data_IF_016980247854
#
_entry.id   IF_016980247854
#
_cell.length_a   1.000
_cell.length_b   1.000
_cell.length_c   1.000
_cell.angle_alpha   90.00
_cell.angle_beta   90.00
_cell.angle_gamma   90.00
#
_symmetry.space_group_name_H-M   'P 1'
#
loop_
_entity.id
_entity.type
_entity.pdbx_description
1 polymer ?
#
# COMPACT_ATOMS: atom_id res chain seq x y z
N UNK A 1 -18.39 -54.43 -78.42
CA UNK A 1 -18.74 -52.98 -77.79
C UNK A 1 -18.30 -53.49 -76.59
N UNK A 2 -16.60 -54.01 -76.27
CA UNK A 2 -16.56 -54.44 -74.46
C UNK A 2 -15.56 -53.50 -73.85
N UNK A 3 -15.20 -52.47 -74.66
CA UNK A 3 -14.15 -51.44 -74.42
C UNK A 3 -15.16 -50.45 -73.38
N UNK A 4 -16.39 -50.35 -73.75
CA UNK A 4 -16.99 -49.22 -72.41
C UNK A 4 -17.16 -49.27 -70.61
N UNK A 5 -16.84 -51.02 -70.86
CA UNK A 5 -17.11 -51.07 -69.06
C UNK A 5 -16.03 -50.82 -68.48
N UNK A 6 -14.78 -51.20 -69.04
CA UNK A 6 -13.45 -50.85 -68.50
C UNK A 6 -13.49 -49.62 -67.99
N UNK A 7 -13.97 -48.24 -69.31
CA UNK A 7 -13.36 -46.80 -68.99
C UNK A 7 -14.64 -46.68 -67.92
N UNK A 8 -15.94 -46.86 -67.91
CA UNK A 8 -17.00 -46.76 -67.06
C UNK A 8 -16.51 -47.33 -65.39
N UNK A 9 -15.47 -48.28 -65.18
CA UNK A 9 -15.31 -48.91 -64.02
C UNK A 9 -14.05 -47.84 -63.76
N UNK A 10 -12.79 -47.36 -64.55
CA UNK A 10 -11.98 -46.30 -64.48
C UNK A 10 -12.34 -45.41 -63.34
N UNK A 11 -13.84 -44.79 -64.22
CA UNK A 11 -13.94 -43.55 -64.25
C UNK A 11 -14.65 -43.77 -62.67
N UNK A 12 -15.87 -44.20 -62.38
CA UNK A 12 -16.18 -44.57 -61.11
C UNK A 12 -15.46 -45.14 -60.08
N UNK A 13 -14.12 -45.63 -60.55
CA UNK A 13 -13.10 -45.63 -59.37
C UNK A 13 -12.35 -44.38 -59.13
N UNK A 14 -12.30 -43.39 -59.92
CA UNK A 14 -11.17 -42.66 -60.40
C UNK A 14 -12.66 -41.44 -59.18
N UNK A 15 -13.85 -41.21 -59.43
CA UNK A 15 -14.90 -40.06 -58.77
C UNK A 15 -15.00 -40.91 -57.40
N UNK A 16 -15.70 -42.12 -56.82
CA UNK A 16 -15.55 -42.95 -55.69
C UNK A 16 -14.54 -42.59 -54.86
N UNK A 17 -13.53 -42.90 -55.06
CA UNK A 17 -12.15 -43.08 -54.23
C UNK A 17 -12.03 -41.40 -53.39
N UNK A 18 -11.76 -40.38 -54.35
CA UNK A 18 -11.57 -39.07 -53.69
C UNK A 18 -13.00 -38.52 -52.44
N UNK A 19 -13.99 -38.89 -52.78
CA UNK A 19 -15.57 -39.01 -52.08
C UNK A 19 -15.51 -39.84 -50.91
N UNK A 20 -14.58 -40.92 -50.86
CA UNK A 20 -14.55 -41.80 -50.06
C UNK A 20 -13.86 -41.10 -48.55
N UNK A 21 -12.37 -40.61 -49.48
CA UNK A 21 -11.79 -40.10 -48.46
C UNK A 21 -12.15 -39.17 -47.73
N UNK A 22 -12.45 -37.97 -48.58
CA UNK A 22 -13.20 -37.15 -48.11
C UNK A 22 -14.51 -37.37 -46.33
N UNK A 23 -15.15 -37.86 -47.05
CA UNK A 23 -16.15 -38.90 -45.92
C UNK A 23 -15.35 -39.55 -44.91
N UNK A 24 -14.27 -39.95 -44.99
CA UNK A 24 -13.86 -40.88 -44.27
C UNK A 24 -12.58 -39.89 -43.05
N UNK A 25 -11.79 -38.43 -44.06
CA UNK A 25 -11.28 -37.53 -43.29
C UNK A 25 -12.44 -36.40 -42.49
N UNK A 26 -13.43 -36.61 -42.86
CA UNK A 26 -14.91 -35.59 -42.20
C UNK A 26 -14.94 -36.40 -40.73
N UNK A 27 -15.07 -37.41 -40.88
CA UNK A 27 -15.35 -38.54 -39.83
C UNK A 27 -14.13 -38.60 -38.66
N UNK A 28 -13.00 -38.56 -38.84
CA UNK A 28 -11.93 -38.30 -38.03
C UNK A 28 -12.06 -37.29 -37.49
N UNK A 29 -12.08 -36.06 -38.56
CA UNK A 29 -12.20 -34.89 -37.92
C UNK A 29 -13.60 -34.90 -37.27
N UNK A 30 -14.19 -35.10 -37.23
CA UNK A 30 -15.29 -35.00 -36.32
C UNK A 30 -15.22 -35.82 -34.72
N UNK A 31 -14.76 -36.62 -35.40
CA UNK A 31 -14.42 -37.11 -33.81
C UNK A 31 -13.55 -37.21 -33.40
N UNK A 32 -12.13 -36.48 -33.53
CA UNK A 32 -11.24 -35.80 -33.26
C UNK A 32 -11.41 -34.53 -32.46
N UNK A 33 -12.61 -33.68 -32.90
CA UNK A 33 -13.12 -32.30 -32.51
C UNK A 33 -14.14 -32.83 -31.00
N UNK A 34 -14.85 -33.58 -30.99
CA UNK A 34 -15.91 -34.40 -29.88
C UNK A 34 -14.80 -35.04 -28.94
N UNK A 35 -13.34 -35.99 -29.31
CA UNK A 35 -12.39 -36.16 -28.22
C UNK A 35 -12.12 -34.84 -27.24
N UNK A 36 -11.58 -33.72 -28.75
CA UNK A 36 -11.10 -32.64 -28.13
C UNK A 36 -11.56 -32.20 -27.05
N UNK A 37 -12.96 -32.05 -27.56
CA UNK A 37 -14.50 -31.52 -26.68
C UNK A 37 -14.45 -31.90 -25.36
N UNK A 38 -14.36 -33.30 -25.21
CA UNK A 38 -14.54 -34.30 -24.10
C UNK A 38 -13.93 -34.24 -23.03
N UNK A 39 -12.33 -34.26 -23.59
CA UNK A 39 -11.24 -33.92 -22.50
C UNK A 39 -11.16 -32.46 -22.17
N UNK A 40 -11.66 -31.29 -23.06
CA UNK A 40 -11.72 -30.02 -22.21
C UNK A 40 -12.86 -29.93 -21.38
N UNK A 41 -13.75 -31.03 -21.54
CA UNK A 41 -14.88 -30.99 -20.47
C UNK A 41 -14.89 -31.34 -19.16
N UNK A 42 -13.77 -32.48 -19.28
CA UNK A 42 -13.58 -33.35 -18.11
C UNK A 42 -12.28 -32.41 -17.09
N UNK A 43 -11.38 -31.74 -18.22
CA UNK A 43 -10.44 -31.03 -17.12
C UNK A 43 -11.05 -29.75 -16.82
N UNK A 44 -12.19 -28.96 -17.62
CA UNK A 44 -12.99 -27.66 -16.33
C UNK A 44 -13.75 -28.48 -15.09
N UNK A 45 -14.24 -29.75 -15.47
CA UNK A 45 -14.61 -30.07 -14.41
C UNK A 45 -13.60 -30.39 -13.56
N UNK A 46 -12.68 -30.93 -13.26
CA UNK A 46 -11.69 -31.41 -12.06
C UNK A 46 -11.03 -30.04 -11.90
N UNK A 47 -11.01 -28.91 -12.55
CA UNK A 47 -10.69 -27.74 -12.23
C UNK A 47 -11.26 -26.97 -11.29
N UNK A 48 -12.56 -27.66 -11.56
CA UNK A 48 -14.05 -26.65 -10.60
C UNK A 48 -14.03 -27.36 -9.41
N UNK A 49 -13.88 -29.22 -9.04
CA UNK A 49 -13.64 -29.87 -8.03
C UNK A 49 -12.83 -29.41 -7.49
N UNK A 50 -11.35 -29.30 -8.11
CA UNK A 50 -10.26 -28.95 -7.12
C UNK A 50 -10.51 -27.42 -6.16
N UNK A 51 -10.31 -26.77 -7.19
CA UNK A 51 -11.46 -25.22 -6.70
C UNK A 51 -11.93 -25.60 -5.62
N UNK A 52 -13.19 -25.92 -5.59
CA UNK A 52 -14.44 -26.44 -4.58
C UNK A 52 -13.51 -27.21 -3.17
N UNK A 53 -12.80 -27.88 -3.28
CA UNK A 53 -11.94 -29.04 -2.06
C UNK A 53 -11.03 -27.58 -1.50
N UNK A 54 -10.14 -26.65 -2.31
CA UNK A 54 -9.06 -25.62 -1.68
C UNK A 54 -10.22 -24.32 -1.30
N UNK A 55 -11.16 -24.14 -1.52
CA UNK A 55 -11.73 -23.29 -1.05
C UNK A 55 -12.44 -23.50 -0.19
N UNK A 56 -13.29 -24.93 0.37
CA UNK A 56 -12.98 -25.40 2.25
C UNK A 56 -12.02 -25.03 2.76
N UNK A 57 -10.73 -24.53 2.22
CA UNK A 57 -9.82 -24.84 3.52
C UNK A 57 -9.25 -23.75 3.49
N UNK A 58 -9.15 -23.01 2.60
CA UNK A 58 -8.05 -21.77 2.20
C UNK A 58 -9.19 -20.68 2.03
N UNK A 59 -9.03 -19.50 3.08
CA UNK A 59 -9.69 -18.65 2.86
C UNK A 59 -8.66 -16.84 2.69
N UNK A 60 -9.33 -16.17 1.84
CA UNK A 60 -8.73 -14.99 1.60
C UNK A 60 -8.19 -13.92 3.10
N UNK A 61 -7.72 -13.35 3.55
CA UNK A 61 -6.89 -13.04 4.71
C UNK A 61 -7.89 -12.55 5.29
N UNK A 62 -8.58 -11.35 5.29
CA UNK A 62 -9.86 -10.45 5.61
C UNK A 62 -10.85 -11.40 6.08
N UNK A 63 -11.43 -12.50 5.42
CA UNK A 63 -12.24 -13.93 5.86
C UNK A 63 -11.54 -14.95 6.72
N UNK A 64 -10.35 -14.61 6.83
CA UNK A 64 -9.61 -16.09 7.86
C UNK A 64 -10.16 -16.01 9.07
N UNK A 65 -9.57 -16.75 9.52
CA UNK A 65 -10.66 -16.48 11.44
C UNK A 65 -9.12 -16.94 11.53
N UNK A 66 -7.96 -17.28 11.42
CA UNK A 66 -6.66 -17.67 11.86
C UNK A 66 -6.49 -18.95 12.08
N UNK A 67 -5.97 -19.74 13.21
CA UNK A 67 -6.02 -21.19 13.29
C UNK A 67 -6.14 -21.63 14.55
N UNK A 68 -5.61 -22.29 15.53
CA UNK A 68 -5.71 -22.74 16.47
C UNK A 68 -5.67 -21.73 17.73
N UNK A 69 -4.22 -21.54 17.68
CA UNK A 69 -3.55 -20.19 19.12
C UNK A 69 -3.09 -19.06 18.25
N UNK A 70 -3.22 -18.65 16.91
CA UNK A 70 -3.73 -17.61 16.17
C UNK A 70 -4.81 -17.06 15.82
N UNK A 71 -4.82 -15.56 15.91
CA UNK A 71 -5.85 -15.16 14.87
C UNK A 71 -5.52 -14.39 13.99
N UNK A 72 -6.02 -14.08 12.98
CA UNK A 72 -5.80 -12.62 11.77
C UNK A 72 -6.61 -11.58 11.91
N UNK A 73 -6.26 -10.57 11.98
CA UNK A 73 -6.80 -9.14 12.61
C UNK A 73 -6.83 -8.29 11.36
N UNK A 74 -7.49 -7.73 11.23
CA UNK A 74 -7.61 -6.88 9.92
C UNK A 74 -7.05 -5.27 10.33
N UNK A 75 -6.30 -4.63 10.12
CA UNK A 75 -5.92 -3.31 10.91
C UNK A 75 -6.40 -2.12 9.21
N UNK A 76 -5.77 -2.44 8.42
CA UNK A 76 -6.47 -1.32 7.42
C UNK A 76 -7.19 -2.19 6.59
N UNK A 77 -8.20 -1.82 5.90
CA UNK A 77 -9.42 -2.54 5.45
C UNK A 77 -8.68 -2.99 3.90
N UNK A 78 -9.43 -4.11 3.40
CA UNK A 78 -8.95 -4.65 1.98
C UNK A 78 -9.06 -4.10 0.65
N UNK A 79 -9.73 -2.80 1.05
CA UNK A 79 -10.28 -1.61 -0.04
C UNK A 79 -8.94 -0.85 -0.08
N UNK A 80 -7.95 -0.90 0.57
CA UNK A 80 -7.20 0.27 0.99
C UNK A 80 -5.25 -0.52 0.73
N UNK A 81 -4.54 0.34 0.44
CA UNK A 81 -3.12 0.36 0.26
C UNK A 81 -2.16 0.75 1.58
N UNK A 82 -0.81 -0.32 1.94
CA UNK A 82 -0.66 0.56 3.37
C UNK A 82 0.38 1.69 2.59
N UNK A 83 0.50 2.51 3.19
CA UNK A 83 1.41 3.90 2.86
C UNK A 83 1.99 4.65 3.51
N UNK A 84 2.15 4.35 5.01
CA UNK A 84 3.63 4.11 5.83
C UNK A 84 3.28 3.17 6.69
N UNK A 85 4.41 2.66 7.97
CA UNK A 85 4.48 1.78 8.87
C UNK A 85 5.40 2.62 9.39
N UNK A 86 5.14 3.04 10.48
CA UNK A 86 6.65 3.64 11.47
C UNK A 86 6.52 2.95 12.82
N UNK A 87 6.97 2.87 13.33
CA UNK A 87 7.89 2.84 14.74
C UNK A 87 7.83 3.79 15.60
N UNK A 88 7.59 4.08 16.65
CA UNK A 88 7.53 5.35 17.54
C UNK A 88 8.87 4.63 18.67
N UNK A 89 9.96 4.83 18.50
CA UNK A 89 11.02 4.39 18.89
C UNK A 89 11.08 5.04 20.40
N UNK A 90 10.02 5.98 20.49
CA UNK A 90 10.22 5.88 22.20
C UNK A 90 8.88 5.77 22.97
N UNK A 91 7.52 5.79 22.54
CA UNK A 91 6.40 5.40 22.74
C UNK A 91 6.07 3.87 23.01
N UNK A 92 6.85 3.21 21.93
CA UNK A 92 7.06 1.95 21.82
C UNK A 92 5.14 1.24 21.30
N UNK A 93 4.98 2.12 20.01
CA UNK A 93 4.46 1.78 19.53
C UNK A 93 3.94 1.91 17.49
N UNK A 94 3.35 1.92 16.96
CA UNK A 94 3.20 1.59 15.76
C UNK A 94 1.93 2.69 15.71
N UNK A 95 2.67 3.50 14.25
CA UNK A 95 1.94 4.11 13.20
C UNK A 95 1.57 3.66 12.23
N UNK A 96 0.31 3.65 11.16
CA UNK A 96 -0.02 2.58 10.31
C UNK A 96 -0.67 3.84 9.61
N UNK A 97 -0.41 3.90 8.42
CA UNK A 97 -1.38 4.79 7.18
C UNK A 97 -2.08 4.13 6.37
N UNK A 98 -2.80 4.17 5.98
CA UNK A 98 -3.71 3.60 4.92
C UNK A 98 -4.31 4.36 4.32
N UNK A 99 -4.19 4.14 2.72
CA UNK A 99 -4.89 4.88 1.63
C UNK A 99 -5.81 4.02 0.76
N UNK A 100 -6.99 4.85 0.22
CA UNK A 100 -7.51 4.02 -1.07
C UNK A 100 -6.94 3.57 -1.94
N UNK A 101 -7.27 2.48 -2.49
CA UNK A 101 -6.77 1.55 -4.07
C UNK A 101 -7.26 2.46 -4.52
N UNK A 102 -8.67 2.71 -4.57
CA UNK A 102 -9.26 3.16 -6.14
C UNK A 102 -9.13 4.89 -6.08
N UNK A 103 -8.13 5.14 -6.84
CA UNK A 103 -7.50 6.74 -7.32
C UNK A 103 -9.06 7.30 -7.12
N UNK A 104 -10.08 6.83 -7.61
CA UNK A 104 -11.18 7.73 -7.63
C UNK A 104 -11.87 8.17 -5.54
N UNK A 105 -11.41 7.67 -4.84
CA UNK A 105 -11.19 7.83 -4.04
C UNK A 105 -10.27 8.53 -3.21
N UNK A 106 -9.35 9.32 -4.02
CA UNK A 106 -8.76 9.85 -3.31
C UNK A 106 -8.85 10.99 -3.25
N UNK A 107 -9.45 11.54 -1.83
CA UNK A 107 -9.90 12.76 -1.28
C UNK A 107 -11.15 12.85 -0.75
N UNK A 108 -11.47 11.63 -0.39
CA UNK A 108 -12.55 11.29 0.37
C UNK A 108 -11.76 10.97 1.64
N UNK A 109 -12.01 11.60 2.74
CA UNK A 109 -11.58 11.51 3.93
C UNK A 109 -11.76 10.39 4.56
N UNK A 110 -12.71 9.97 3.71
CA UNK A 110 -13.41 8.03 5.02
C UNK A 110 -12.53 7.39 4.15
N UNK A 111 -12.17 7.70 3.35
CA UNK A 111 -11.12 6.57 2.54
C UNK A 111 -10.05 6.09 3.23
N UNK A 112 -9.24 7.11 4.31
CA UNK A 112 -7.74 6.98 4.65
C UNK A 112 -7.90 6.33 6.23
N UNK A 113 -6.85 5.17 6.52
CA UNK A 113 -6.53 5.28 7.85
C UNK A 113 -5.30 5.47 8.20
N UNK A 114 -5.70 6.37 9.55
CA UNK A 114 -4.68 6.72 10.64
C UNK A 114 -5.00 5.98 11.66
N UNK A 115 -3.81 4.56 12.01
CA UNK A 115 -4.10 3.89 13.38
C UNK A 115 -2.69 4.06 14.03
N UNK A 116 -2.95 3.99 15.48
CA UNK A 116 -2.06 3.81 16.33
C UNK A 116 -2.42 2.54 17.21
N UNK A 117 -1.24 1.76 16.97
CA UNK A 117 -1.19 0.16 17.70
C UNK A 117 -0.22 -0.02 18.38
N UNK A 118 -0.51 -0.95 19.42
CA UNK A 118 0.96 -1.60 20.05
C UNK A 118 1.73 -2.47 18.92
N UNK A 119 2.68 -3.53 19.37
CA UNK A 119 3.50 -4.52 18.97
C UNK A 119 2.54 -6.10 18.54
N UNK A 120 1.39 -5.89 19.10
CA UNK A 120 0.75 -7.19 19.11
C UNK A 120 -0.68 -6.49 18.30
N UNK A 121 -0.51 -5.24 17.40
CA UNK A 121 -1.55 -4.68 16.46
C UNK A 121 -2.65 -4.34 17.37
N UNK A 122 -3.20 -4.31 18.33
CA UNK A 122 -4.34 -3.71 19.12
C UNK A 122 -4.66 -2.40 18.77
N UNK A 123 -5.42 -2.05 17.95
CA UNK A 123 -5.48 -0.98 17.94
C UNK A 123 -5.94 0.22 19.42
N UNK A 124 -4.92 1.04 19.60
CA UNK A 124 -5.02 2.01 20.81
C UNK A 124 -5.94 3.16 20.41
N UNK A 125 -6.27 3.84 19.31
CA UNK A 125 -6.73 4.89 19.03
C UNK A 125 -6.53 5.36 17.46
N UNK A 126 -7.16 6.23 16.73
CA UNK A 126 -7.32 6.99 15.45
C UNK A 126 -6.75 8.13 15.37
N UNK A 127 -5.52 8.62 15.58
CA UNK A 127 -4.73 9.84 15.57
C UNK A 127 -5.41 10.82 14.73
N UNK A 128 -5.31 12.37 14.81
CA UNK A 128 -5.44 12.88 13.68
C UNK A 128 -4.89 13.01 12.67
N UNK A 129 -5.81 12.71 11.33
CA UNK A 129 -5.10 12.25 10.13
C UNK A 129 -4.47 13.80 8.84
N UNK A 130 -5.26 14.81 9.57
CA UNK A 130 -4.84 16.00 9.01
C UNK A 130 -3.40 16.79 9.33
N UNK A 131 -3.09 16.87 8.30
CA UNK A 131 -1.47 17.72 8.03
C UNK A 131 -0.01 16.63 7.95
N UNK A 132 0.66 17.88 8.56
CA UNK A 132 2.34 16.97 8.32
C UNK A 132 2.72 16.57 10.00
N UNK A 133 2.91 15.33 9.95
CA UNK A 133 3.69 14.81 11.02
C UNK A 133 5.66 15.46 11.41
N UNK A 134 5.56 16.14 12.34
CA UNK A 134 7.11 16.42 12.88
C UNK A 134 7.76 15.39 13.44
N UNK A 135 9.03 15.41 13.63
CA UNK A 135 10.22 14.07 13.80
C UNK A 135 9.43 14.21 15.41
N UNK A 136 8.78 15.31 16.04
CA UNK A 136 8.89 14.97 17.51
C UNK A 136 7.23 14.09 17.88
N UNK A 137 6.79 14.17 17.03
CA UNK A 137 5.09 13.41 16.93
C UNK A 137 4.27 14.26 16.70
N UNK A 138 4.56 15.68 16.63
CA UNK A 138 3.49 17.03 16.60
C UNK A 138 2.60 17.04 14.97
N UNK A 139 1.61 17.14 14.79
CA UNK A 139 1.28 17.05 14.01
C UNK A 139 1.06 18.19 13.75
N UNK A 140 1.43 19.05 12.21
CA UNK A 140 1.37 20.56 11.86
C UNK A 140 0.51 20.51 10.85
N UNK A 141 -0.84 21.83 10.81
CA UNK A 141 -1.75 21.77 9.67
C UNK A 141 -1.27 22.90 9.47
N UNK A 142 -0.33 23.49 8.69
CA UNK A 142 -0.15 25.04 8.21
C UNK A 142 -1.27 26.12 7.95
N UNK A 143 -1.73 25.17 6.58
CA UNK A 143 -2.96 25.99 6.10
C UNK A 143 -4.28 25.85 7.07
N UNK A 144 -4.62 25.43 8.32
CA UNK A 144 -5.36 25.46 9.22
C UNK A 144 -4.95 26.19 10.30
N UNK A 145 -3.66 26.86 10.26
CA UNK A 145 -2.97 27.47 11.42
C UNK A 145 -3.40 26.70 13.10
N UNK A 146 -3.22 25.14 12.60
CA UNK A 146 -3.40 24.65 14.04
C UNK A 146 -1.98 23.09 14.34
N UNK A 147 -2.22 22.81 15.36
CA UNK A 147 -0.87 21.73 15.86
C UNK A 147 -2.00 20.93 16.61
N UNK A 148 -1.60 19.37 16.56
CA UNK A 148 -2.41 18.05 17.66
C UNK A 148 -1.16 17.48 17.89
N UNK A 149 -1.37 16.89 18.95
CA UNK A 149 -0.50 15.83 19.87
C UNK A 149 -0.73 14.81 19.80
N UNK A 150 -1.63 14.07 19.04
CA UNK A 150 -2.49 12.57 19.49
C UNK A 150 -1.80 11.20 19.05
N UNK A 151 -0.59 11.71 18.15
CA UNK A 151 0.25 10.96 18.11
C UNK A 151 0.95 10.18 19.43
N UNK A 152 1.49 11.18 20.08
CA UNK A 152 2.46 11.47 21.74
C UNK A 152 1.67 11.30 22.55
N UNK A 153 0.59 11.61 23.06
CA UNK A 153 0.11 11.44 24.09
C UNK A 153 -1.60 11.11 24.18
N UNK A 154 -1.96 10.83 22.89
CA UNK A 154 -3.32 10.75 22.77
C UNK A 154 -4.25 11.91 22.68
N UNK A 155 -3.88 13.22 22.92
CA UNK A 155 -4.65 14.33 23.02
C UNK A 155 -5.16 14.74 21.17
N UNK A 156 -6.15 14.57 21.43
CA UNK A 156 -6.52 14.95 19.91
C UNK A 156 -7.19 16.01 20.20
N UNK A 157 -7.03 17.14 21.06
CA UNK A 157 -7.23 18.72 20.92
C UNK A 157 -6.61 19.21 19.91
N UNK A 158 -7.22 20.26 18.90
CA UNK A 158 -6.55 20.89 17.97
C UNK A 158 -6.31 22.41 18.42
N UNK A 159 -5.21 22.56 18.74
CA UNK A 159 -4.30 23.72 19.35
C UNK A 159 -4.48 24.97 18.49
N UNK A 160 -4.66 26.18 18.41
CA UNK A 160 -4.03 27.13 17.43
C UNK A 160 -2.92 27.06 17.60
N UNK A 161 -1.97 28.00 16.50
CA UNK A 161 -0.97 27.86 16.34
C UNK A 161 -0.67 29.20 17.21
N UNK A 162 -0.10 29.99 17.75
CA UNK A 162 0.48 31.44 18.25
C UNK A 162 0.90 31.74 16.74
N UNK A 163 0.29 32.28 16.31
CA UNK A 163 0.45 33.47 15.25
C UNK A 163 1.33 34.66 15.69
N UNK A 164 2.37 35.26 15.46
CA UNK A 164 2.89 36.35 16.14
C UNK A 164 2.44 37.21 15.06
N UNK A 165 2.72 38.47 15.33
CA UNK A 165 1.84 39.54 14.79
C UNK A 165 2.57 39.37 13.41
N UNK A 166 1.98 39.70 12.67
CA UNK A 166 2.43 39.68 10.99
C UNK A 166 1.86 38.89 10.20
N UNK A 167 1.37 37.72 10.72
CA UNK A 167 0.25 36.76 9.78
C UNK A 167 -0.95 37.46 9.23
N UNK A 168 -0.86 37.37 7.59
CA UNK A 168 -1.66 38.21 7.04
C UNK A 168 -2.63 37.40 6.86
N UNK A 169 -4.18 37.58 6.78
CA UNK A 169 -5.34 37.36 6.60
C UNK A 169 -5.35 37.51 4.70
N UNK A 170 -4.74 36.42 4.27
CA UNK A 170 -5.01 36.32 2.48
C UNK A 170 -6.06 36.59 1.94
N UNK A 171 -7.12 36.79 2.71
CA UNK A 171 -8.84 36.50 1.91
C UNK A 171 -9.03 38.03 1.29
N UNK A 172 -8.07 38.81 1.65
CA UNK A 172 -8.09 40.13 1.00
C UNK A 172 -6.25 40.91 0.27
N UNK A 173 -6.12 40.29 -0.63
CA UNK A 173 -5.28 40.91 -1.69
C UNK A 173 -5.76 42.41 -2.09
N UNK A 174 -5.72 43.11 -1.40
CA UNK A 174 -6.11 44.77 -1.95
C UNK A 174 -4.94 45.44 -1.49
N UNK A 175 -4.59 46.88 -2.34
CA UNK A 175 -3.88 47.88 -2.91
C UNK A 175 -3.37 48.38 -0.90
N UNK A 176 -4.33 48.13 -0.06
CA UNK A 176 -4.22 48.21 1.49
C UNK A 176 -3.31 47.69 1.97
N UNK A 177 -3.02 46.42 1.13
CA UNK A 177 -2.31 44.89 1.93
C UNK A 177 -1.03 45.30 1.56
N UNK A 178 -0.52 45.92 0.38
CA UNK A 178 0.76 46.47 0.07
C UNK A 178 1.21 47.32 0.78
N UNK A 179 0.41 48.64 1.29
CA UNK A 179 1.15 49.37 2.00
C UNK A 179 1.49 48.52 3.82
N UNK A 180 0.58 47.54 4.04
CA UNK A 180 0.64 47.32 5.21
C UNK A 180 1.66 45.90 5.50
N UNK A 181 2.46 45.63 4.57
CA UNK A 181 3.87 45.29 3.79
C UNK A 181 5.12 45.59 4.29
N UNK A 182 5.16 46.92 4.81
CA UNK A 182 5.92 47.87 5.25
C UNK A 182 5.91 48.22 6.91
N UNK A 183 5.56 47.40 7.37
CA UNK A 183 5.73 47.12 9.16
C UNK A 183 7.06 46.34 9.61
N UNK A 184 7.87 47.63 10.72
CA UNK A 184 9.21 47.46 10.88
C UNK A 184 9.64 45.80 10.61
N UNK A 185 10.78 45.98 9.97
CA UNK A 185 11.37 44.59 9.84
C UNK A 185 12.39 44.46 10.69
N UNK A 186 12.87 45.54 11.56
CA UNK A 186 13.74 45.28 12.80
C UNK A 186 12.93 44.70 13.71
N UNK A 187 11.60 45.00 13.72
CA UNK A 187 10.71 44.43 15.11
C UNK A 187 10.29 43.06 14.48
N UNK A 188 9.98 42.92 13.26
CA UNK A 188 9.84 41.32 12.77
C UNK A 188 10.98 40.30 13.72
N UNK A 189 12.04 41.30 13.07
CA UNK A 189 13.45 40.48 13.34
C UNK A 189 13.63 40.47 14.62
N UNK A 190 13.37 40.93 15.52
CA UNK A 190 13.50 41.44 16.90
C UNK A 190 12.89 39.88 17.86
N UNK A 191 11.85 39.87 17.01
CA UNK A 191 11.12 39.11 17.97
C UNK A 191 10.82 37.86 17.55
N UNK A 192 11.59 37.55 16.08
CA UNK A 192 11.88 36.08 15.03
C UNK A 192 13.06 35.58 15.88
N UNK A 193 13.94 36.65 16.23
CA UNK A 193 15.32 36.38 16.78
C UNK A 193 15.11 35.25 17.99
N UNK A 194 14.40 36.14 18.66
CA UNK A 194 14.42 36.24 20.24
C UNK A 194 13.83 34.75 20.68
N UNK A 195 13.04 34.74 19.88
CA UNK A 195 12.00 32.80 19.75
C UNK A 195 12.61 31.96 19.13
N UNK A 196 13.36 32.28 18.04
CA UNK A 196 14.35 31.68 17.35
C UNK A 196 15.48 31.03 18.64
N UNK A 197 16.03 31.83 19.03
CA UNK A 197 16.99 31.61 20.14
C UNK A 197 16.69 30.67 21.04
N UNK A 198 15.56 30.84 21.84
CA UNK A 198 14.85 30.17 22.72
C UNK A 198 13.83 28.93 22.37
N UNK A 199 13.63 28.68 21.24
CA UNK A 199 12.91 27.66 20.63
C UNK A 199 13.55 26.10 21.01
N UNK A 200 12.93 25.26 21.24
CA UNK A 200 13.12 24.24 21.50
C UNK A 200 13.53 23.20 20.29
N UNK A 201 12.25 23.53 19.16
CA UNK A 201 12.05 22.36 17.43
C UNK A 201 12.02 23.82 17.01
N UNK A 202 12.44 23.71 15.84
CA UNK A 202 12.55 24.52 14.57
C UNK A 202 11.94 24.00 13.69
N UNK A 203 10.50 24.00 13.24
CA UNK A 203 10.68 23.40 11.71
C UNK A 203 10.12 24.67 10.16
N UNK A 204 10.69 24.56 9.07
CA UNK A 204 10.38 25.15 8.29
C UNK A 204 9.99 24.50 6.87
N UNK A 205 8.86 25.12 6.41
CA UNK A 205 8.05 24.93 5.11
C UNK A 205 7.56 26.04 4.47
N UNK A 206 7.74 26.16 2.96
CA UNK A 206 7.49 26.92 2.57
C UNK A 206 7.69 28.65 2.57
N UNK A 207 9.01 28.82 3.59
CA UNK A 207 9.59 30.27 3.63
C UNK A 207 8.86 30.70 5.01
N UNK A 208 7.96 29.72 5.75
CA UNK A 208 7.39 29.57 6.73
C UNK A 208 8.32 28.91 8.41
N UNK A 209 8.60 29.85 9.36
CA UNK A 209 9.04 29.26 10.00
C UNK A 209 8.05 28.58 11.38
N UNK A 210 7.78 27.29 11.79
CA UNK A 210 6.91 26.72 12.95
C UNK A 210 8.30 26.61 14.36
N UNK A 211 7.85 27.32 14.98
CA UNK A 211 9.10 27.43 16.41
C UNK A 211 8.08 26.53 18.29
N UNK A 212 8.77 26.07 18.04
CA UNK A 212 7.99 25.34 19.47
C UNK A 212 8.63 25.86 20.37
N UNK A 213 7.68 26.63 21.35
CA UNK A 213 8.95 27.38 22.96
C UNK A 213 7.73 27.26 23.94
N UNK A 214 8.19 26.54 25.13
CA UNK A 214 7.53 25.80 26.45
C UNK A 214 5.91 25.33 26.24
N UNK A 215 6.22 24.38 25.06
CA UNK A 215 5.35 23.26 24.78
C UNK A 215 4.09 23.80 23.66
N UNK A 216 3.98 25.39 23.24
CA UNK A 216 3.39 25.73 22.40
C UNK A 216 4.11 26.01 21.04
N UNK A 217 2.92 26.25 20.06
CA UNK A 217 3.58 26.59 18.33
C UNK A 217 3.46 27.44 18.21
N UNK A 218 4.52 28.34 17.54
CA UNK A 218 4.29 29.69 17.26
C UNK A 218 4.86 29.36 15.32
N UNK A 219 3.93 30.45 14.79
CA UNK A 219 4.46 30.66 13.12
C UNK A 219 4.36 31.89 12.64
N UNK A 220 5.10 31.74 12.03
CA UNK A 220 5.95 32.88 11.26
C UNK A 220 6.66 32.87 10.32
N UNK A 221 5.95 33.77 8.81
CA UNK A 221 6.64 33.60 7.92
C UNK A 221 7.34 34.49 6.94
N UNK A 222 8.48 34.91 6.37
CA UNK A 222 9.48 35.30 6.09
C UNK A 222 8.57 36.74 5.33
N UNK A 223 9.43 37.86 6.09
CA UNK A 223 8.81 39.23 4.84
C UNK A 223 9.65 38.82 3.78
N UNK A 224 9.18 38.94 2.60
CA UNK A 224 9.58 38.93 0.98
C UNK A 224 8.96 40.30 0.68
N UNK A 225 10.04 41.42 0.15
CA UNK A 225 9.66 42.36 0.02
C UNK A 225 9.01 42.55 -1.64
N UNK A 226 7.64 42.58 -1.56
CA UNK A 226 6.83 43.22 -2.98
C UNK A 226 6.98 43.10 -4.16
N UNK A 227 6.82 41.61 -4.07
CA UNK A 227 7.02 41.30 -5.71
C UNK A 227 6.65 39.36 -5.39
N UNK A 228 5.74 39.16 -5.88
CA UNK A 228 5.04 37.31 -5.31
C UNK A 228 6.49 36.36 -5.70
N UNK A 229 6.40 35.32 -5.53
CA UNK A 229 7.01 34.13 -5.60
C UNK A 229 7.67 34.19 -6.90
N UNK A 230 7.80 35.01 -7.93
CA UNK A 230 8.44 35.49 -9.27
C UNK A 230 9.41 36.23 -9.26
N UNK A 231 9.92 36.86 -7.83
CA UNK A 231 11.59 37.76 -7.58
C UNK A 231 12.77 37.17 -6.95
N UNK A 232 13.18 37.05 -8.53
CA UNK A 232 14.33 35.77 -7.95
C UNK A 232 15.28 36.21 -7.00
N UNK A 233 15.35 37.99 -6.36
CA UNK A 233 15.87 38.16 -5.50
C UNK A 233 15.07 38.07 -4.65
N UNK A 234 14.15 38.45 -4.42
CA UNK A 234 13.21 38.20 -2.75
C UNK A 234 13.57 36.22 -2.32
N UNK A 235 13.58 35.68 -3.62
CA UNK A 235 14.37 34.13 -3.42
C UNK A 235 15.36 34.38 -2.81
N UNK A 236 16.32 35.15 -3.26
CA UNK A 236 17.52 34.87 -3.17
C UNK A 236 17.89 35.13 -1.84
N UNK A 237 17.74 36.36 -1.31
CA UNK A 237 17.58 37.09 0.59
C UNK A 237 16.59 35.77 1.72
N UNK A 238 15.18 35.13 0.74
CA UNK A 238 15.17 34.46 1.65
C UNK A 238 16.15 32.90 2.03
N UNK A 239 16.53 32.50 0.85
CA UNK A 239 17.88 31.37 0.96
C UNK A 239 18.66 31.73 2.02
N UNK A 240 19.46 32.63 1.58
CA UNK A 240 20.42 33.42 2.49
C UNK A 240 20.20 33.72 3.98
N UNK A 241 18.79 33.98 4.18
CA UNK A 241 18.43 33.75 5.26
C UNK A 241 17.96 32.81 6.26
N UNK A 242 17.35 31.87 5.23
CA UNK A 242 17.25 30.77 5.88
C UNK A 242 18.52 29.39 6.28
N UNK A 243 19.63 30.20 5.44
CA UNK A 243 20.75 29.56 5.32
C UNK A 243 21.73 30.04 7.01
N UNK A 244 20.85 31.55 7.51
CA UNK A 244 21.51 31.72 8.88
C UNK A 244 20.87 31.53 9.81
N UNK A 245 19.50 30.98 9.76
CA UNK A 245 18.77 30.53 10.59
C UNK A 245 17.87 29.21 10.05
N UNK A 246 18.59 28.03 9.85
CA UNK A 246 18.31 26.89 9.92
C UNK A 246 17.32 26.20 10.83
N UNK A 247 16.89 25.35 10.45
CA UNK A 247 15.71 24.35 11.08
C UNK A 247 16.49 23.88 12.16
N UNK A 248 16.03 23.29 13.20
CA UNK A 248 16.43 22.60 14.56
C UNK A 248 15.54 21.32 15.08
N UNK A 249 15.40 20.16 13.84
CA UNK A 249 14.80 19.37 14.04
C UNK A 249 15.61 18.66 15.29
N UNK A 250 14.58 18.12 15.92
CA UNK A 250 15.28 16.20 17.14
C UNK A 250 15.71 15.45 16.05
N UNK A 251 16.22 14.22 16.78
CA UNK A 251 16.16 13.44 16.16
C UNK A 251 14.81 12.39 15.69
N UNK A 252 14.68 11.78 14.61
CA UNK A 252 13.29 11.71 14.18
C UNK A 252 12.89 10.51 15.69
N UNK A 253 11.45 10.35 16.57
CA UNK A 253 11.41 9.31 17.44
C UNK A 253 10.65 7.89 16.32
N UNK A 254 10.43 8.40 14.99
CA UNK A 254 9.95 7.49 14.32
C UNK A 254 11.07 7.19 13.43
N UNK A 255 10.54 5.27 13.13
CA UNK A 255 11.92 5.11 11.77
C UNK A 255 10.76 4.02 11.26
N UNK A 256 11.15 3.73 9.95
CA UNK A 256 10.38 2.31 9.16
C UNK A 256 11.34 1.92 8.93
N UNK A 257 12.98 1.75 9.76
CA UNK A 257 13.86 0.38 9.52
C UNK A 257 13.12 -0.65 10.52
N UNK A 258 12.41 -1.51 9.42
CA UNK A 258 11.60 -2.59 9.97
C UNK A 258 12.16 -3.76 8.84
N UNK A 259 12.76 -5.27 9.53
CA UNK A 259 12.83 -5.97 8.78
C UNK A 259 11.31 -6.29 7.59
N UNK A 260 11.33 -6.11 6.90
CA UNK A 260 10.33 -6.40 5.46
C UNK A 260 10.66 -7.59 4.36
N UNK A 261 10.22 -8.92 4.56
CA UNK A 261 10.59 -10.07 3.55
C UNK A 261 9.69 -10.01 2.66
N UNK A 262 9.78 -10.50 1.38
CA UNK A 262 8.91 -10.87 0.60
C UNK A 262 9.02 -12.67 1.13
N UNK A 263 7.66 -13.26 1.50
CA UNK A 263 7.42 -14.61 1.66
C UNK A 263 7.56 -15.50 0.86
N UNK A 264 7.75 -15.30 -0.44
CA UNK A 264 7.79 -16.48 -1.45
C UNK A 264 9.79 -16.41 -2.08
N UNK A 265 10.53 -15.31 -1.84
CA UNK A 265 10.92 -15.75 -2.25
C UNK A 265 12.44 -15.58 -1.10
N UNK A 266 12.54 -16.85 -0.96
CA UNK A 266 13.00 -16.67 0.79
C UNK A 266 14.84 -17.10 0.28
N UNK A 267 15.91 -17.01 1.13
CA UNK A 267 16.72 -16.97 0.89
C UNK A 267 17.55 -17.63 2.39
N UNK A 268 18.19 -18.59 2.84
CA UNK A 268 18.23 -18.99 3.98
C UNK A 268 19.03 -18.31 4.91
N UNK A 269 19.82 -16.81 4.90
CA UNK A 269 20.06 -16.28 6.21
C UNK A 269 19.32 -15.60 7.10
N UNK A 270 18.19 -15.22 6.69
CA UNK A 270 17.19 -15.21 8.27
C UNK A 270 16.43 -16.27 9.28
N UNK A 271 16.58 -16.19 10.52
CA UNK A 271 16.42 -16.76 11.50
C UNK A 271 14.77 -17.18 11.72
N UNK A 272 14.37 -17.20 10.68
CA UNK A 272 12.83 -17.01 10.65
C UNK A 272 12.28 -18.35 11.11
N UNK A 273 10.94 -18.24 12.04
CA UNK A 273 10.33 -19.26 12.99
C UNK A 273 8.98 -19.85 12.08
N UNK A 274 9.12 -19.07 11.03
CA UNK A 274 7.47 -18.94 9.93
C UNK A 274 8.48 -19.49 8.82
N UNK A 275 7.43 -20.31 7.94
CA UNK A 275 7.33 -20.77 6.83
C UNK A 275 6.28 -19.74 6.08
N UNK A 276 6.42 -19.82 4.77
CA UNK A 276 5.10 -19.47 3.72
C UNK A 276 5.74 -20.57 2.44
N UNK A 277 4.80 -21.29 2.18
CA UNK A 277 4.84 -22.04 0.95
C UNK A 277 3.27 -22.14 0.03
N UNK A 278 3.99 -22.54 -0.97
CA UNK A 278 2.99 -22.60 -2.34
C UNK A 278 2.57 -23.90 -2.22
N UNK A 279 1.45 -24.28 -1.72
CA UNK A 279 0.77 -25.74 -2.00
C UNK A 279 0.29 -25.48 -3.49
N UNK A 280 -0.22 -24.91 -3.76
CA UNK A 280 -0.83 -24.66 -5.51
C UNK A 280 -1.43 -23.84 -5.84
N UNK A 281 -1.43 -23.64 -7.30
CA UNK A 281 -1.66 -22.46 -7.97
C UNK A 281 -2.24 -22.73 -8.89
N UNK A 282 -3.81 -22.08 -9.26
CA UNK A 282 -5.01 -22.37 -10.39
C UNK A 282 -4.58 -21.10 -11.17
N UNK A 283 -4.73 -21.04 -12.45
CA UNK A 283 -4.40 -20.50 -13.32
C UNK A 283 -5.57 -20.32 -14.26
N UNK A 284 -6.37 -19.58 -13.80
CA UNK A 284 -7.72 -18.80 -14.41
C UNK A 284 -7.59 -18.18 -15.96
N UNK A 285 -6.37 -17.15 -16.20
CA UNK A 285 -6.09 -16.87 -17.48
C UNK A 285 -4.89 -16.62 -17.74
N UNK A 286 -4.73 -17.71 -18.96
CA UNK A 286 -3.28 -17.42 -19.42
C UNK A 286 -3.11 -16.75 -21.01
N UNK A 287 -2.46 -15.63 -20.84
CA UNK A 287 -2.38 -14.28 -22.38
C UNK A 287 -0.55 -15.14 -22.56
N UNK A 288 -0.95 -15.93 -24.01
CA UNK A 288 0.51 -16.22 -24.71
C UNK A 288 0.98 -15.09 -25.22
N UNK A 289 2.52 -14.74 -25.00
CA UNK A 289 3.23 -13.79 -25.92
C UNK A 289 2.43 -13.63 -27.25
N UNK A 290 2.68 -12.51 -28.09
CA UNK A 290 2.87 -12.54 -29.31
C UNK A 290 3.67 -12.47 -29.80
N UNK A 291 4.53 -12.37 -31.23
CA UNK A 291 5.78 -11.71 -31.71
C UNK A 291 6.37 -10.20 -31.37
N UNK A 292 4.94 -9.72 -31.11
CA UNK A 292 5.28 -8.13 -30.70
C UNK A 292 5.39 -7.59 -29.32
N UNK A 293 4.28 -9.00 -28.59
CA UNK A 293 5.04 -8.83 -27.27
C UNK A 293 4.89 -9.57 -26.29
N UNK A 294 6.23 -10.14 -26.27
CA UNK A 294 6.97 -11.54 -25.71
C UNK A 294 6.06 -11.68 -24.66
N UNK A 295 6.14 -10.96 -23.67
CA UNK A 295 5.47 -11.02 -22.08
C UNK A 295 3.97 -11.90 -22.69
N UNK A 296 4.23 -13.39 -21.52
CA UNK A 296 3.37 -14.34 -21.60
C UNK A 296 2.92 -13.74 -19.79
N UNK A 297 2.00 -13.59 -19.78
CA UNK A 297 1.25 -13.94 -18.29
C UNK A 297 0.35 -14.72 -17.96
N UNK A 298 0.25 -15.54 -16.76
CA UNK A 298 -0.65 -15.43 -15.97
C UNK A 298 -1.32 -15.24 -14.98
N UNK A 299 -2.40 -15.61 -14.16
CA UNK A 299 -3.45 -14.85 -13.17
C UNK A 299 -4.27 -15.86 -12.91
N UNK A 300 -4.21 -15.95 -11.61
CA UNK A 300 -5.41 -17.05 -11.03
C UNK A 300 -5.40 -17.19 -9.35
N UNK A 301 -5.32 -18.10 -8.47
CA UNK A 301 -5.55 -18.05 -7.25
C UNK A 301 -4.41 -18.93 -6.95
N UNK A 302 -3.64 -17.86 -6.05
CA UNK A 302 -2.66 -18.79 -5.14
C UNK A 302 -3.12 -19.62 -3.65
N UNK A 303 -2.49 -20.74 -3.74
CA UNK A 303 -2.86 -21.03 -2.53
C UNK A 303 -2.13 -21.43 -1.57
N UNK A 304 -1.56 -20.91 -0.17
CA UNK A 304 -0.57 -20.89 0.07
C UNK A 304 -0.36 -20.87 1.91
N UNK A 305 0.36 -21.39 2.92
CA UNK A 305 0.29 -21.51 3.74
C UNK A 305 1.13 -20.82 4.24
N UNK A 306 0.76 -20.41 5.72
CA UNK A 306 1.81 -19.44 6.48
C UNK A 306 2.12 -20.32 7.90
N UNK A 307 3.16 -21.36 8.09
CA UNK A 307 3.00 -22.06 9.84
C UNK A 307 3.76 -21.20 10.37
N UNK A 308 2.90 -21.19 11.79
CA UNK A 308 3.57 -19.90 12.80
C UNK A 308 3.82 -20.60 13.66
N UNK A 309 4.03 -22.19 13.56
CA UNK A 309 4.35 -22.76 14.37
C UNK A 309 4.77 -24.51 13.60
N UNK A 310 5.15 -25.37 14.36
CA UNK A 310 5.04 -26.86 14.06
C UNK A 310 3.59 -27.67 14.04
N UNK A 311 2.95 -27.05 14.71
CA UNK A 311 1.83 -27.37 15.08
C UNK A 311 0.15 -26.73 14.21
N UNK A 312 0.95 -25.17 14.28
CA UNK A 312 -0.04 -24.32 13.82
C UNK A 312 0.08 -23.59 12.35
N UNK A 313 -0.38 -23.58 11.39
CA UNK A 313 -0.67 -23.46 9.97
C UNK A 313 -2.18 -22.76 9.53
N UNK A 314 -2.32 -21.24 8.95
CA UNK A 314 -2.83 -20.99 8.54
C UNK A 314 -3.18 -20.90 7.10
N UNK A 315 -4.04 -21.10 6.09
CA UNK A 315 -4.28 -21.39 5.38
C UNK A 315 -4.93 -20.28 4.31
N UNK A 316 -4.43 -19.62 2.99
CA UNK A 316 -4.39 -18.39 2.58
C UNK A 316 -4.77 -18.61 1.08
N UNK A 317 -5.69 -18.19 0.56
CA UNK A 317 -6.05 -17.97 -0.87
C UNK A 317 -5.86 -17.07 -1.47
N UNK A 318 -5.00 -16.10 -2.35
CA UNK A 318 -4.93 -15.02 -2.89
C UNK A 318 -5.25 -15.19 -4.85
N UNK A 319 -5.57 -13.93 -5.24
CA UNK A 319 -5.83 -14.04 -6.91
C UNK A 319 -4.70 -13.16 -6.81
N UNK A 320 -3.81 -13.18 -7.92
CA UNK A 320 -2.94 -12.34 -8.31
C UNK A 320 -2.35 -12.50 -9.95
N UNK A 321 -2.09 -11.59 -10.64
CA UNK A 321 -0.94 -12.10 -11.74
C UNK A 321 0.49 -12.01 -11.28
N UNK A 322 0.73 -13.24 -12.07
CA UNK A 322 2.40 -13.30 -11.42
C UNK A 322 2.29 -14.09 -9.86
N UNK A 323 3.63 -13.90 -9.21
CA UNK A 323 3.78 -14.23 -7.53
C UNK A 323 3.06 -13.52 -7.21
N UNK A 324 1.76 -13.33 -6.05
CA UNK A 324 0.83 -12.16 -5.04
C UNK A 324 1.97 -11.47 -4.24
N UNK A 325 1.32 -10.26 -4.50
CA UNK A 325 2.21 -9.28 -3.97
C UNK A 325 2.33 -8.66 -2.23
N UNK A 326 2.58 -9.83 -1.84
CA UNK A 326 3.04 -9.97 -0.44
C UNK A 326 4.09 -9.17 0.39
N UNK A 327 4.15 -8.65 1.48
CA UNK A 327 4.92 -8.17 2.44
C UNK A 327 5.10 -8.60 3.79
N UNK A 328 5.71 -9.58 4.49
CA UNK A 328 5.93 -9.56 5.69
C UNK A 328 6.48 -8.67 6.46
N UNK A 329 6.26 -7.74 7.23
CA UNK A 329 6.86 -6.85 8.11
C UNK A 329 7.24 -7.74 10.49
N UNK A 330 8.08 -7.95 9.89
CA UNK A 330 8.39 -8.38 11.51
C UNK A 330 9.09 -7.44 12.37
N UNK A 331 8.56 -6.76 13.96
CA UNK A 331 9.04 -5.47 14.50
C UNK A 331 10.21 -6.99 15.85
N UNK A 332 10.96 -6.34 15.14
CA UNK A 332 12.80 -7.66 16.48
C UNK A 332 12.09 -7.30 17.85
N UNK A 333 12.75 -8.28 18.53
CA UNK A 333 12.66 -7.65 19.95
C UNK A 333 13.28 -6.87 20.50
N UNK A 334 14.70 -6.68 19.94
CA UNK A 334 15.16 -5.43 20.40
C UNK A 334 14.54 -4.15 20.03
N UNK A 335 13.67 -4.25 19.30
CA UNK A 335 12.84 -2.98 19.24
C UNK A 335 11.62 -3.22 20.16
N UNK A 336 11.28 -4.24 20.69
CA UNK A 336 10.29 -4.06 21.93
C UNK A 336 9.20 -5.55 20.94
N UNK A 337 9.37 -5.32 20.03
CA UNK A 337 8.14 -6.49 19.32
C UNK A 337 8.21 -7.62 19.72
N UNK A 338 7.79 -8.61 19.08
CA UNK A 338 7.59 -10.23 19.16
C UNK A 338 8.41 -10.96 18.32
N UNK A 339 9.03 -10.28 17.49
CA UNK A 339 9.60 -11.50 16.19
C UNK A 339 8.53 -11.79 15.45
N UNK A 340 8.94 -13.31 15.54
CA UNK A 340 7.93 -14.45 14.59
C UNK A 340 7.13 -15.02 15.33
N UNK A 341 6.59 -14.43 16.28
CA UNK A 341 5.46 -14.41 16.84
C UNK A 341 4.23 -13.82 16.73
N UNK A 342 4.30 -12.58 16.23
CA UNK A 342 3.45 -11.39 15.45
C UNK A 342 3.59 -11.15 14.01
N UNK A 343 3.29 -11.21 13.48
CA UNK A 343 3.32 -10.85 11.47
C UNK A 343 2.41 -9.90 11.14
N UNK A 344 2.71 -8.83 10.68
CA UNK A 344 2.14 -7.76 9.99
C UNK A 344 2.28 -8.76 8.61
N UNK A 345 1.19 -8.45 7.50
CA UNK A 345 1.00 -9.28 6.55
C UNK A 345 0.20 -7.80 5.60
N UNK A 346 1.07 -7.25 4.84
CA UNK A 346 0.70 -6.25 4.06
C UNK A 346 0.45 -6.71 2.64
N UNK A 347 -0.90 -6.91 1.58
CA UNK A 347 -1.33 -7.17 0.94
C UNK A 347 -1.06 -6.20 0.07
N UNK A 348 -0.51 -6.19 -1.15
CA UNK A 348 -0.47 -5.17 -2.51
C UNK A 348 -1.32 -5.89 -3.68
N UNK A 349 -2.92 -5.01 -3.48
CA UNK A 349 -3.45 -5.98 -4.51
C UNK A 349 -3.11 -5.89 -6.13
N UNK A 350 -3.36 -6.10 -7.11
CA UNK A 350 -3.26 -6.30 -8.79
C UNK A 350 -4.36 -5.48 -9.48
N UNK A 351 -3.97 -4.50 -9.56
CA UNK A 351 -4.83 -3.71 -10.26
C UNK A 351 -5.45 -3.56 -11.51
N UNK A 352 -4.90 -5.27 -12.56
CA UNK A 352 -5.56 -5.69 -13.36
C UNK A 352 -6.92 -6.25 -12.92
N UNK A 353 -7.15 -6.52 -11.90
CA UNK A 353 -7.86 -7.51 -11.26
C UNK A 353 -8.74 -6.89 -9.26
N UNK A 354 -9.10 -5.79 -9.46
CA UNK A 354 -9.56 -4.87 -8.79
C UNK A 354 -10.97 -5.86 -7.79
N UNK A 355 -11.58 -6.74 -8.57
CA UNK A 355 -12.47 -7.17 -8.37
C UNK A 355 -12.14 -8.58 -7.34
N UNK A 356 -11.03 -9.12 -8.03
CA UNK A 356 -10.80 -10.40 -7.21
C UNK A 356 -9.17 -10.81 -6.37
N UNK A 357 -8.34 -9.27 -6.40
CA UNK A 357 -6.86 -9.03 -5.83
C UNK A 357 -7.48 -8.13 -4.68
N UNK A 358 -7.50 -8.37 -3.40
CA UNK A 358 -7.51 -7.26 -2.57
C UNK A 358 -6.11 -6.64 -1.79
N UNK A 359 -6.51 -5.90 -1.07
CA UNK A 359 -5.28 -5.55 -0.13
C UNK A 359 -5.58 -5.47 1.05
N UNK A 360 -4.94 -4.16 1.97
CA UNK A 360 -5.33 -4.70 3.12
C UNK A 360 -3.90 -4.50 3.88
N UNK A 361 -4.11 -4.66 5.54
CA UNK A 361 -2.53 -4.83 6.49
C UNK A 361 -3.14 -5.62 7.62
N UNK A 362 -2.90 -6.69 7.30
CA UNK A 362 -3.54 -7.78 8.68
C UNK A 362 -2.08 -7.67 9.58
N UNK A 363 -2.62 -8.40 10.86
CA UNK A 363 -1.97 -9.05 12.07
C UNK A 363 -2.01 -10.25 12.15
N UNK A 364 -1.24 -11.63 12.33
CA UNK A 364 -1.19 -12.75 12.46
C UNK A 364 -0.68 -12.51 14.16
N UNK A 365 -1.29 -12.87 15.17
CA UNK A 365 -1.02 -12.77 16.40
C UNK A 365 -1.67 -13.93 17.00
N UNK A 366 -1.34 -14.71 18.35
CA UNK A 366 -1.55 -15.41 19.29
C UNK A 366 -2.99 -14.97 19.54
N UNK A 367 -3.97 -15.65 19.87
CA UNK A 367 -5.44 -15.59 20.50
C UNK A 367 -4.73 -14.87 21.94
N UNK A 368 -6.00 -14.33 22.73
CA UNK A 368 -5.93 -14.62 23.94
C UNK A 368 -6.59 -15.22 24.41
N UNK A 369 -6.03 -15.95 25.77
CA UNK A 369 -6.73 -16.97 25.91
C UNK A 369 -8.05 -16.20 26.95
N UNK A 370 -9.02 -16.62 26.78
CA UNK A 370 -10.42 -16.31 26.84
C UNK A 370 -10.34 -16.88 28.31
#
# INVERSE_FOLDING_TARGET
MKRNKKLLIVLIVLICNPISLIAIGYGIYKIRKNVKNKQEQEYLQQKQEDMQELDKKYKFLHENPGSKNYEVVELIPRTQKLKSFEIDTIGKKLLIVGNPYEEWREGDDDAYSFIKTDFEGNILNHPYGGGEMLKDGTILSSGNGIYCNSIVDDDMTLYPLIQLPFSFNTDYWTEEYKAYMHQDLDEWFKVFKDLYDKAEYVHMEFGEYFLKYRGKWYWMMYPSKEVGYDDDAAYQRREAFEAQYPAREPTSRFTEDVPVIDPFYYTERDTIRYAVEIQHTLTEIEKKGTTYRPISYAAGYFYYTIQMSPTDTIYVKRYSAYTPGTRIIQIPYNMGGQGSNVLFIDQIPNELYPDKSYGGLYVIRPRKKK
#
